data_IF_353102554981
#
_entry.id   IF_353102554981
#
_cell.length_a   1.000
_cell.length_b   1.000
_cell.length_c   1.000
_cell.angle_alpha   90.00
_cell.angle_beta   90.00
_cell.angle_gamma   90.00
#
_symmetry.space_group_name_H-M   'P 1'
#
loop_
_entity.id
_entity.type
_entity.pdbx_description
1 polymer ?
#
# COMPACT_ATOMS: atom_id res chain seq x y z
N UNK A 1 17.50 28.91 -47.79
CA UNK A 1 15.99 27.84 -48.39
C UNK A 1 15.52 26.62 -47.53
N UNK A 2 16.77 25.94 -48.47
CA UNK A 2 17.11 24.40 -47.89
C UNK A 2 17.15 24.11 -46.38
N UNK A 3 17.52 24.93 -45.52
CA UNK A 3 18.00 24.65 -44.03
C UNK A 3 16.27 25.05 -43.56
N UNK A 4 15.56 25.87 -43.74
CA UNK A 4 14.19 25.74 -43.59
C UNK A 4 12.91 24.81 -44.16
N UNK A 5 13.75 24.26 -44.82
CA UNK A 5 12.68 22.68 -45.76
C UNK A 5 13.28 21.72 -44.51
N UNK A 6 14.62 21.63 -44.33
CA UNK A 6 14.78 20.72 -43.24
C UNK A 6 14.47 20.52 -41.66
N UNK A 7 14.60 21.80 -41.50
CA UNK A 7 13.79 22.19 -39.80
C UNK A 7 12.18 21.52 -40.13
N UNK A 8 11.66 22.11 -40.88
CA UNK A 8 10.15 21.92 -41.35
C UNK A 8 9.77 20.12 -41.18
N UNK A 9 10.91 19.03 -42.32
CA UNK A 9 10.52 17.68 -41.99
C UNK A 9 11.32 17.71 -41.08
N UNK A 10 11.89 17.79 -40.43
CA UNK A 10 12.63 17.17 -38.61
C UNK A 10 11.47 18.02 -37.42
N UNK A 11 10.65 18.81 -37.87
CA UNK A 11 9.31 18.97 -36.62
C UNK A 11 8.65 17.95 -36.97
N UNK A 12 7.94 17.51 -38.17
CA UNK A 12 6.44 17.02 -39.07
C UNK A 12 7.02 15.17 -38.30
N UNK A 13 8.33 15.21 -38.70
CA UNK A 13 8.67 13.59 -38.13
C UNK A 13 8.65 13.51 -36.56
N UNK A 14 9.05 14.74 -35.80
CA UNK A 14 8.92 14.34 -34.69
C UNK A 14 7.74 14.45 -33.80
N UNK A 15 7.04 15.33 -34.10
CA UNK A 15 5.20 15.18 -34.15
C UNK A 15 4.63 13.72 -34.49
N UNK A 16 4.64 12.79 -35.35
CA UNK A 16 4.28 11.73 -35.57
C UNK A 16 4.89 11.00 -34.64
N UNK A 17 6.13 10.74 -34.33
CA UNK A 17 6.49 9.71 -33.44
C UNK A 17 6.15 9.61 -32.40
N UNK A 18 5.97 11.32 -31.61
CA UNK A 18 5.19 11.10 -30.60
C UNK A 18 3.67 10.59 -30.57
N UNK A 19 3.00 11.24 -31.78
CA UNK A 19 1.62 10.66 -31.78
C UNK A 19 1.32 9.38 -32.11
N UNK A 20 2.28 8.50 -32.88
CA UNK A 20 2.59 6.85 -32.75
C UNK A 20 3.19 6.22 -31.73
N UNK A 21 3.51 7.13 -30.69
CA UNK A 21 4.21 6.75 -29.24
C UNK A 21 3.01 6.95 -28.39
N UNK A 22 2.47 7.82 -28.46
CA UNK A 22 1.27 7.94 -27.90
C UNK A 22 0.12 7.10 -28.03
N UNK A 23 -0.18 6.83 -29.30
CA UNK A 23 -1.31 5.97 -29.96
C UNK A 23 -0.86 4.66 -29.38
N UNK A 24 0.59 4.20 -29.34
CA UNK A 24 0.94 2.64 -28.56
C UNK A 24 0.95 2.60 -27.50
N UNK A 25 1.46 3.24 -26.30
CA UNK A 25 0.40 3.46 -25.32
C UNK A 25 -0.58 3.21 -24.56
N UNK A 26 -1.79 3.46 -25.77
CA UNK A 26 -3.08 3.63 -25.37
C UNK A 26 -3.27 2.26 -25.77
N UNK A 27 -2.81 1.56 -26.79
CA UNK A 27 -2.96 0.07 -27.44
C UNK A 27 -2.77 -1.10 -26.42
N UNK A 28 -1.41 -0.64 -25.52
CA UNK A 28 -1.30 -1.10 -23.93
C UNK A 28 -2.22 -1.32 -23.18
N UNK A 29 -2.88 -0.39 -22.65
CA UNK A 29 -3.92 -0.11 -21.73
C UNK A 29 -5.59 -0.40 -22.31
N UNK A 30 -6.03 -0.93 -23.31
CA UNK A 30 -6.83 -1.67 -24.10
C UNK A 30 -6.87 -3.16 -24.04
N UNK A 31 -5.62 -4.20 -23.67
CA UNK A 31 -5.95 -5.39 -23.39
C UNK A 31 -6.51 -6.01 -21.93
N UNK A 32 -7.00 -4.84 -21.15
CA UNK A 32 -8.11 -5.75 -20.47
C UNK A 32 -9.61 -5.19 -20.65
N UNK A 33 -9.76 -5.95 -21.45
CA UNK A 33 -11.23 -6.36 -22.22
C UNK A 33 -12.19 -6.57 -20.97
N UNK A 34 -12.49 -5.90 -19.70
CA UNK A 34 -13.39 -6.16 -18.99
C UNK A 34 -14.84 -7.20 -19.59
N UNK A 35 -14.32 -8.24 -19.26
CA UNK A 35 -15.05 -9.39 -19.72
C UNK A 35 -16.46 -9.23 -18.28
N UNK A 36 -17.58 -8.87 -18.85
CA UNK A 36 -18.90 -8.66 -18.38
C UNK A 36 -18.69 -9.15 -16.45
N UNK A 37 -19.12 -8.85 -15.50
CA UNK A 37 -19.30 -10.02 -14.61
C UNK A 37 -20.77 -10.72 -14.41
N UNK A 38 -20.56 -11.63 -14.56
CA UNK A 38 -21.63 -12.46 -14.48
C UNK A 38 -22.82 -11.75 -13.31
N UNK A 39 -23.72 -11.20 -13.55
CA UNK A 39 -25.33 -11.15 -12.41
C UNK A 39 -24.78 -12.11 -11.35
N UNK A 40 -24.46 -11.47 -9.92
CA UNK A 40 -24.22 -12.27 -8.65
C UNK A 40 -25.43 -12.75 -8.38
N UNK A 41 -26.06 -13.93 -8.84
CA UNK A 41 -26.80 -15.22 -8.16
C UNK A 41 -26.51 -14.42 -6.75
N UNK A 42 -28.02 -14.62 -6.08
CA UNK A 42 -28.15 -14.62 -4.38
C UNK A 42 -27.66 -15.74 -3.74
N UNK A 43 -26.49 -15.60 -2.81
CA UNK A 43 -25.39 -16.38 -1.98
C UNK A 43 -26.63 -17.25 -1.60
N UNK A 44 -26.80 -18.47 -1.73
CA UNK A 44 -27.49 -19.30 -0.39
C UNK A 44 -26.77 -19.75 0.71
N UNK A 45 -27.00 -19.24 1.74
CA UNK A 45 -26.41 -19.84 3.07
C UNK A 45 -25.57 -21.06 3.08
N UNK A 46 -24.34 -20.76 2.35
CA UNK A 46 -23.24 -21.63 2.03
C UNK A 46 -22.88 -21.98 3.46
N UNK A 47 -23.17 -23.53 3.67
CA UNK A 47 -22.17 -24.03 5.00
C UNK A 47 -20.74 -23.94 4.43
N UNK A 48 -19.83 -23.63 5.67
CA UNK A 48 -17.91 -23.14 5.68
C UNK A 48 -17.68 -24.32 4.61
N UNK A 49 -17.14 -24.03 3.90
CA UNK A 49 -16.03 -25.21 3.11
C UNK A 49 -15.38 -25.95 3.97
N UNK A 50 -15.29 -27.67 4.03
CA UNK A 50 -14.73 -28.33 5.13
C UNK A 50 -13.09 -27.79 4.61
N UNK A 51 -12.28 -28.26 5.29
CA UNK A 51 -10.88 -28.21 5.43
C UNK A 51 -10.90 -29.05 3.80
N UNK A 52 -11.59 -30.38 4.02
CA UNK A 52 -11.13 -31.07 2.54
C UNK A 52 -11.58 -30.45 1.35
N UNK A 53 -12.88 -29.31 1.34
CA UNK A 53 -13.05 -28.44 0.36
C UNK A 53 -12.43 -27.76 -0.28
N UNK A 54 -11.78 -27.02 0.77
CA UNK A 54 -10.65 -26.03 0.88
C UNK A 54 -9.33 -26.46 0.01
N UNK A 55 -8.71 -27.80 0.08
CA UNK A 55 -8.03 -28.36 -0.60
C UNK A 55 -8.33 -28.94 -1.63
N UNK A 56 -9.18 -29.56 -2.48
CA UNK A 56 -9.84 -29.72 -3.42
C UNK A 56 -9.57 -28.84 -4.36
N UNK A 57 -10.20 -27.64 -3.81
CA UNK A 57 -10.45 -26.35 -4.66
C UNK A 57 -8.69 -25.63 -4.57
N UNK A 58 -7.98 -25.93 -4.04
CA UNK A 58 -6.94 -25.40 -4.03
C UNK A 58 -5.61 -26.57 -4.92
N UNK A 59 -5.81 -27.83 -5.03
CA UNK A 59 -5.38 -28.75 -5.87
C UNK A 59 -5.57 -28.29 -7.49
N UNK A 60 -6.77 -28.32 -7.39
CA UNK A 60 -7.62 -27.89 -9.17
C UNK A 60 -7.21 -26.35 -9.24
N UNK A 61 -7.02 -25.35 -8.77
CA UNK A 61 -6.24 -24.47 -8.95
C UNK A 61 -4.80 -23.85 -9.73
N UNK A 62 -5.20 -23.29 -10.52
CA UNK A 62 -3.38 -22.46 -10.74
C UNK A 62 -2.81 -21.91 -9.96
N UNK A 63 -1.95 -21.62 -9.23
CA UNK A 63 -1.23 -20.12 -8.66
C UNK A 63 -0.09 -19.53 -9.20
N UNK A 64 0.21 -18.39 -9.15
CA UNK A 64 1.05 -17.93 -9.25
C UNK A 64 2.04 -16.52 -8.63
N UNK A 65 3.10 -17.27 -8.31
CA UNK A 65 3.71 -15.92 -7.25
C UNK A 65 3.49 -14.69 -7.78
N UNK A 66 3.96 -13.32 -7.41
CA UNK A 66 3.79 -12.18 -7.68
C UNK A 66 4.68 -11.23 -7.02
N UNK A 67 4.57 -10.32 -7.12
CA UNK A 67 5.52 -8.81 -5.85
C UNK A 67 4.25 -8.60 -4.72
N UNK A 68 4.93 -8.55 -3.59
CA UNK A 68 4.17 -8.42 -2.33
C UNK A 68 3.10 -6.95 -2.27
N UNK A 69 4.39 -6.11 -3.21
CA UNK A 69 4.37 -4.42 -3.19
C UNK A 69 4.33 -4.36 -4.19
N UNK A 70 3.55 -2.82 -4.81
CA UNK A 70 3.69 -1.90 -6.00
C UNK A 70 4.95 -1.50 -5.71
N UNK A 71 5.82 -1.15 -7.20
CA UNK A 71 6.94 -0.42 -7.33
C UNK A 71 7.09 1.24 -6.32
N UNK A 72 6.14 1.08 -6.03
CA UNK A 72 5.98 2.93 -5.43
C UNK A 72 5.87 2.41 -3.96
N UNK A 73 4.69 1.57 -3.74
CA UNK A 73 4.99 0.90 -2.16
C UNK A 73 6.51 0.52 -1.91
N UNK A 74 7.36 -0.41 -2.36
CA UNK A 74 8.36 -0.98 -2.60
C UNK A 74 9.46 0.16 -2.42
N UNK A 75 9.21 1.06 -2.57
CA UNK A 75 10.34 2.40 -2.81
C UNK A 75 10.14 3.26 -1.35
N UNK A 76 8.99 3.35 -0.65
CA UNK A 76 8.59 3.57 0.71
C UNK A 76 8.89 2.66 1.58
N UNK A 77 8.89 1.19 0.79
CA UNK A 77 9.56 0.37 1.92
C UNK A 77 11.14 0.49 2.26
N UNK A 78 11.52 0.76 1.14
CA UNK A 78 13.28 0.71 1.20
C UNK A 78 13.49 1.94 1.78
N UNK A 79 13.24 2.94 1.37
CA UNK A 79 12.76 4.10 2.49
C UNK A 79 13.26 3.69 4.15
N UNK A 80 12.26 3.60 4.43
CA UNK A 80 12.11 3.54 5.58
C UNK A 80 12.91 2.30 6.02
N UNK A 81 13.30 1.35 5.46
CA UNK A 81 14.36 -0.01 6.29
C UNK A 81 15.91 1.32 5.89
N UNK A 82 16.26 2.02 5.19
CA UNK A 82 17.30 3.09 4.96
C UNK A 82 16.97 4.23 6.72
N UNK A 83 16.38 4.72 6.61
CA UNK A 83 15.75 5.54 7.96
C UNK A 83 15.88 5.00 9.22
N UNK A 84 15.32 3.39 9.30
CA UNK A 84 15.37 3.18 11.12
C UNK A 84 17.38 2.61 10.65
N UNK A 85 17.48 2.36 9.62
CA UNK A 85 19.33 2.20 10.38
C UNK A 85 20.30 3.39 10.22
N UNK A 86 19.59 4.19 9.53
CA UNK A 86 20.36 6.06 9.83
C UNK A 86 20.23 6.34 10.97
N UNK A 87 18.56 6.03 11.60
CA UNK A 87 18.21 6.96 12.68
C UNK A 87 18.45 6.25 14.12
N UNK A 88 19.19 4.72 13.96
CA UNK A 88 19.66 3.80 15.19
C UNK A 88 18.73 3.09 15.52
N UNK A 89 17.27 2.79 15.11
CA UNK A 89 16.50 2.13 15.47
C UNK A 89 16.50 1.57 16.02
N UNK A 90 16.37 0.40 17.25
CA UNK A 90 16.52 -0.90 17.47
C UNK A 90 15.13 -1.46 17.30
N UNK A 91 14.94 -2.27 15.65
CA UNK A 91 13.68 -1.98 14.96
C UNK A 91 13.54 -2.58 13.58
N UNK A 92 12.69 -3.61 13.27
CA UNK A 92 12.27 -3.83 11.83
C UNK A 92 11.32 -3.58 10.99
N UNK A 93 12.02 -3.52 9.88
CA UNK A 93 10.59 -2.53 8.57
C UNK A 93 9.60 -3.93 8.02
N UNK A 94 8.68 -4.13 8.42
CA UNK A 94 7.69 -5.38 8.21
C UNK A 94 6.96 -5.14 6.69
N UNK A 95 6.99 -5.94 5.57
CA UNK A 95 5.85 -5.65 4.18
C UNK A 95 3.95 -6.17 4.85
N UNK A 96 3.05 -5.68 4.18
CA UNK A 96 1.88 -6.03 4.16
C UNK A 96 1.47 -6.73 5.30
N UNK A 97 1.55 -6.08 6.67
CA UNK A 97 1.06 -6.68 8.01
C UNK A 97 -0.26 -6.80 7.89
N UNK A 98 -0.72 -7.97 8.48
CA UNK A 98 -2.37 -7.61 8.48
C UNK A 98 -2.41 -7.23 9.98
N UNK A 99 -3.58 -6.21 10.49
CA UNK A 99 -3.74 -5.64 11.89
C UNK A 99 -4.37 -6.44 12.22
N UNK A 100 -4.88 -7.75 12.40
CA UNK A 100 -5.88 -8.69 13.44
C UNK A 100 -4.35 -9.26 14.09
N UNK A 101 -2.82 -9.25 13.47
CA UNK A 101 -1.54 -9.75 13.96
C UNK A 101 -1.49 -8.64 14.92
N UNK A 102 -1.59 -7.45 14.74
CA UNK A 102 -0.77 -6.28 15.70
C UNK A 102 -2.04 -5.50 16.75
N UNK A 103 -3.05 -6.16 16.57
CA UNK A 103 -4.48 -5.58 17.45
C UNK A 103 -5.34 -6.16 17.94
N UNK A 104 -5.41 -6.26 19.08
CA UNK A 104 -6.92 -6.49 19.55
C UNK A 104 -7.28 -5.84 20.12
N UNK A 105 -8.62 -6.33 20.14
CA UNK A 105 -9.90 -5.37 20.90
C UNK A 105 -10.75 -6.54 21.75
N UNK A 106 -11.64 -6.44 22.86
CA UNK A 106 -12.25 -6.60 23.57
C UNK A 106 -13.55 -6.54 22.75
N UNK A 107 -14.19 -5.86 21.86
CA UNK A 107 -15.02 -5.55 21.23
C UNK A 107 -14.83 -6.20 19.89
N UNK A 108 -15.95 -7.32 19.52
CA UNK A 108 -15.97 -8.07 18.52
C UNK A 108 -16.45 -7.61 17.52
N UNK A 109 -17.02 -6.67 17.21
CA UNK A 109 -17.66 -5.90 16.30
C UNK A 109 -16.19 -4.85 15.55
N UNK A 110 -15.81 -4.01 16.40
CA UNK A 110 -14.51 -3.19 16.24
C UNK A 110 -12.94 -4.32 15.71
N UNK A 111 -12.74 -5.66 16.18
CA UNK A 111 -12.39 -6.77 15.92
C UNK A 111 -12.30 -7.14 14.75
N UNK A 112 -13.60 -7.41 14.40
CA UNK A 112 -13.82 -8.01 13.02
C UNK A 112 -13.90 -6.97 11.73
N UNK A 113 -13.94 -5.91 12.13
CA UNK A 113 -13.82 -4.27 11.23
C UNK A 113 -12.18 -4.31 10.61
N UNK A 114 -11.12 -4.88 11.77
CA UNK A 114 -10.03 -4.65 11.71
C UNK A 114 -8.80 -5.48 11.01
N UNK A 115 -9.82 -6.73 11.61
CA UNK A 115 -8.72 -8.34 11.27
C UNK A 115 -8.46 -8.69 10.07
N UNK A 116 -9.65 -8.41 9.18
CA UNK A 116 -9.22 -8.16 7.43
C UNK A 116 -8.13 -7.39 6.47
N UNK A 117 -7.84 -6.18 7.46
CA UNK A 117 -7.41 -5.22 7.41
C UNK A 117 -5.78 -5.50 7.22
N UNK A 118 -5.18 -4.73 6.19
CA UNK A 118 -3.39 -4.78 6.26
C UNK A 118 -3.13 -3.61 6.16
N UNK A 119 -1.54 -3.23 6.96
CA UNK A 119 -0.91 -1.72 6.44
C UNK A 119 -0.19 -2.13 5.53
N UNK A 120 0.51 -1.60 4.56
CA UNK A 120 1.44 -1.79 3.32
C UNK A 120 2.72 -1.93 4.34
N UNK A 121 3.43 -1.18 5.17
CA UNK A 121 4.51 -1.17 5.74
C UNK A 121 4.45 -1.10 7.62
N UNK A 122 4.96 -1.68 8.42
CA UNK A 122 5.10 -1.63 9.24
C UNK A 122 6.71 -2.04 9.87
N UNK A 123 6.75 -0.36 10.76
CA UNK A 123 7.71 -0.44 11.58
C UNK A 123 7.59 -1.38 13.25
N UNK A 124 8.54 -2.44 13.31
CA UNK A 124 8.34 -2.57 14.99
C UNK A 124 9.60 -2.45 15.78
N UNK A 125 9.32 -2.86 16.99
CA UNK A 125 10.53 -2.83 17.99
C UNK A 125 11.30 -4.20 17.79
N UNK A 126 12.82 -4.25 18.18
CA UNK A 126 13.41 -5.73 18.36
C UNK A 126 12.70 -6.57 19.05
N UNK A 127 11.69 -5.98 20.10
CA UNK A 127 10.36 -6.62 21.16
C UNK A 127 9.73 -7.49 19.63
N UNK A 128 9.16 -7.08 18.92
CA UNK A 128 8.17 -7.33 17.92
C UNK A 128 6.79 -5.91 18.28
N UNK A 129 7.02 -5.21 18.96
CA UNK A 129 6.15 -4.74 19.23
C UNK A 129 5.88 -3.12 17.93
N UNK A 130 4.29 -3.17 17.87
CA UNK A 130 4.05 -1.98 16.69
C UNK A 130 4.43 -0.84 16.99
N UNK A 131 5.53 -0.27 16.06
CA UNK A 131 6.20 1.13 16.08
C UNK A 131 5.36 2.53 15.60
N UNK A 132 5.46 2.12 14.23
CA UNK A 132 4.87 3.14 13.30
C UNK A 132 4.15 1.97 11.97
N UNK A 133 3.10 2.66 12.07
CA UNK A 133 2.73 1.93 10.10
C UNK A 133 3.07 3.26 9.20
N UNK A 134 3.13 2.88 8.12
CA UNK A 134 3.25 3.57 6.99
C UNK A 134 2.13 3.18 5.77
N UNK A 135 1.84 3.72 5.17
CA UNK A 135 0.80 3.82 3.98
C UNK A 135 0.56 4.41 2.91
N UNK A 136 1.25 3.96 1.77
CA UNK A 136 1.27 4.69 0.48
C UNK A 136 0.10 5.04 -0.35
N UNK A 137 -0.02 6.46 -0.63
CA UNK A 137 -1.28 6.78 -0.82
C UNK A 137 -0.66 7.46 -2.61
N UNK A 138 -1.56 6.21 -3.39
CA UNK A 138 -1.19 6.40 -4.91
C UNK A 138 -2.29 7.35 -5.57
N UNK A 139 -1.56 8.21 -6.77
CA UNK A 139 -2.67 9.23 -7.41
C UNK A 139 -3.97 8.92 -7.82
N UNK A 140 -4.18 7.80 -7.63
CA UNK A 140 -5.77 6.95 -8.47
C UNK A 140 -6.92 7.40 -7.06
N UNK A 141 -6.51 7.67 -5.82
CA UNK A 141 -7.20 7.28 -4.47
C UNK A 141 -8.61 8.46 -4.31
N UNK A 142 -8.70 8.99 -5.22
CA UNK A 142 -9.73 9.93 -5.00
C UNK A 142 -10.99 9.58 -5.59
N UNK A 143 -11.47 8.63 -5.95
CA UNK A 143 -12.84 7.83 -6.30
C UNK A 143 -13.26 6.48 -5.08
N UNK A 144 -13.79 6.71 -4.32
CA UNK A 144 -14.57 6.25 -3.27
C UNK A 144 -14.32 5.86 -1.79
N UNK A 145 -14.84 4.76 -1.99
CA UNK A 145 -14.81 4.10 -0.22
C UNK A 145 -13.25 4.21 0.22
N UNK A 146 -12.28 4.43 -0.65
CA UNK A 146 -10.81 3.98 -0.31
C UNK A 146 -10.47 5.37 1.32
N UNK A 147 -11.29 6.58 1.43
CA UNK A 147 -11.21 7.45 2.59
C UNK A 147 -11.72 6.94 4.02
N UNK A 148 -12.92 6.19 3.50
CA UNK A 148 -13.45 5.45 4.77
C UNK A 148 -12.58 4.19 5.43
N UNK A 149 -12.36 3.14 4.68
CA UNK A 149 -11.09 2.21 4.89
C UNK A 149 -9.95 3.15 5.77
N UNK A 150 -9.34 4.31 5.27
CA UNK A 150 -8.29 4.41 5.71
C UNK A 150 -8.78 4.85 6.97
N UNK A 151 -9.35 5.62 7.06
CA UNK A 151 -10.06 6.05 8.42
C UNK A 151 -10.67 5.40 9.36
N UNK A 152 -10.59 3.79 9.28
CA UNK A 152 -11.10 3.19 10.32
C UNK A 152 -9.39 2.50 10.05
N UNK A 153 -8.06 2.32 9.66
CA UNK A 153 -7.33 1.84 10.17
C UNK A 153 -6.58 2.92 10.65
N UNK A 154 -6.35 3.68 10.32
CA UNK A 154 -5.68 4.97 11.65
C UNK A 154 -6.83 5.14 12.82
N UNK A 155 -7.97 5.42 12.73
CA UNK A 155 -8.75 5.56 14.02
C UNK A 155 -8.40 4.13 14.83
N UNK A 156 -7.83 2.96 14.63
CA UNK A 156 -7.56 1.65 15.07
C UNK A 156 -6.15 1.60 15.76
N UNK A 157 -5.47 1.97 15.03
CA UNK A 157 -3.91 2.17 15.00
C UNK A 157 -3.70 3.45 16.42
N UNK A 158 -4.27 4.76 15.76
CA UNK A 158 -3.77 5.46 17.25
C UNK A 158 -4.88 5.08 18.07
N UNK A 159 -5.58 4.41 18.24
CA UNK A 159 -6.04 3.87 19.47
C UNK A 159 -5.48 3.15 20.46
N UNK A 160 -4.56 2.27 19.16
CA UNK A 160 -3.71 1.61 20.11
C UNK A 160 -1.95 1.71 20.21
N UNK A 161 -2.09 3.24 19.96
CA UNK A 161 -0.79 4.15 20.14
C UNK A 161 0.00 4.13 19.40
N UNK A 162 -0.10 3.42 18.18
CA UNK A 162 1.03 3.30 17.13
C UNK A 162 0.46 4.40 16.04
N UNK A 163 1.78 4.76 15.77
CA UNK A 163 1.85 5.88 14.79
C UNK A 163 1.46 5.44 13.49
N UNK A 164 1.26 6.71 13.03
CA UNK A 164 0.43 6.30 11.79
C UNK A 164 1.04 7.32 10.40
N UNK A 165 2.06 6.97 9.38
CA UNK A 165 2.12 7.80 8.35
C UNK A 165 2.10 7.64 7.10
N UNK A 166 1.60 9.08 6.40
CA UNK A 166 1.20 8.98 5.05
C UNK A 166 2.04 9.21 3.89
N UNK A 167 2.47 8.21 3.52
CA UNK A 167 3.42 8.37 2.56
C UNK A 167 3.05 8.83 0.88
N UNK A 168 2.94 9.40 0.23
CA UNK A 168 2.90 10.19 -0.91
C UNK A 168 3.19 9.80 -2.09
N UNK A 169 2.53 10.50 -3.37
CA UNK A 169 3.94 9.82 -4.50
C UNK A 169 5.16 11.13 -4.31
N UNK A 170 5.05 12.90 -3.92
CA UNK A 170 5.43 13.65 -3.72
C UNK A 170 6.67 13.23 -2.51
N UNK A 171 6.36 12.31 -1.49
CA UNK A 171 6.91 11.94 -0.31
C UNK A 171 8.81 11.22 -1.26
N UNK A 172 10.26 11.77 -0.64
CA UNK A 172 11.50 11.24 -1.20
C UNK A 172 11.91 10.79 0.25
N UNK A 173 13.10 10.15 0.14
CA UNK A 173 13.44 9.18 1.11
C UNK A 173 13.94 10.19 2.33
N UNK A 174 13.97 11.45 2.26
CA UNK A 174 14.39 12.23 3.65
C UNK A 174 12.86 13.02 4.39
N UNK A 175 12.11 12.68 3.75
CA UNK A 175 10.73 12.95 3.93
C UNK A 175 10.12 11.71 4.86
N UNK A 176 10.41 10.55 4.27
CA UNK A 176 10.42 9.01 4.93
C UNK A 176 10.47 9.34 6.16
N UNK A 177 12.05 9.26 6.16
CA UNK A 177 13.16 9.66 7.33
C UNK A 177 12.84 10.27 8.26
N UNK A 178 12.12 11.57 8.07
CA UNK A 178 11.69 12.87 9.30
C UNK A 178 10.38 12.46 9.35
N UNK A 179 9.18 11.97 8.89
CA UNK A 179 8.67 11.62 9.64
C UNK A 179 8.27 10.28 10.50
N UNK A 180 9.08 9.19 10.44
CA UNK A 180 9.61 8.07 11.14
C UNK A 180 10.33 8.86 12.13
N UNK A 181 11.47 9.87 12.14
CA UNK A 181 11.90 10.57 13.12
C UNK A 181 11.23 11.18 14.00
N UNK A 182 9.74 12.11 13.71
CA UNK A 182 8.93 12.75 14.25
C UNK A 182 8.10 11.68 14.89
N UNK A 183 7.62 10.56 14.33
CA UNK A 183 6.75 9.90 14.79
C UNK A 183 7.56 8.69 16.17
N UNK A 184 8.74 8.68 16.13
CA UNK A 184 9.58 7.82 17.29
C UNK A 184 10.03 9.21 18.35
N UNK A 185 10.07 10.05 18.32
CA UNK A 185 10.53 11.54 19.09
C UNK A 185 9.41 11.32 19.97
N UNK A 186 7.81 11.59 19.43
CA UNK A 186 6.74 11.94 19.71
C UNK A 186 6.31 10.31 21.01
N UNK A 187 6.37 9.10 20.80
CA UNK A 187 6.49 7.93 21.44
C UNK A 187 7.26 7.78 22.43
N UNK A 188 8.60 8.59 22.52
CA UNK A 188 9.68 8.76 23.53
C UNK A 188 8.80 9.48 24.41
N UNK A 189 8.31 10.90 24.31
CA UNK A 189 7.30 11.98 25.01
C UNK A 189 6.74 11.54 25.73
N UNK A 190 5.56 10.68 25.37
CA UNK A 190 4.53 10.13 25.62
C UNK A 190 4.99 8.80 26.88
N UNK A 191 5.87 8.06 26.58
CA UNK A 191 6.42 7.14 27.14
C UNK A 191 6.99 7.67 28.58
N UNK A 192 7.83 8.89 28.75
CA UNK A 192 8.05 9.69 29.60
C UNK A 192 7.07 10.45 30.80
N UNK A 193 5.93 10.70 30.09
CA UNK A 193 4.70 11.42 30.48
C UNK A 193 4.01 10.49 31.26
N UNK A 194 4.17 9.08 30.85
CA UNK A 194 3.74 8.21 31.84
C UNK A 194 3.78 7.70 33.21
N UNK A 195 5.40 7.94 32.37
CA UNK A 195 6.26 7.19 34.48
C UNK A 195 6.80 8.20 34.81
N UNK A 196 6.04 9.63 34.65
CA UNK A 196 6.10 10.82 36.22
C UNK A 196 4.80 10.81 36.99
#
# INVERSE_FOLDING_TARGET
MADTIAVLVAIVTFIAILAAWEAARGRKNRRRKWVGRPRRRPRPATVPPTAANQLEAVMTAAFEARPIMSRAEASVFYAAERAVKRLDIKGRVMAQVCLGEILRSPDDVAYRAINSKRVDILLISNSGFPLAAIEYQGEGHYQGTAHARDAVKKAALQRAGIAYIEATPQHNADDIERDIARAMQARASDANLVVA
#
